data_IF_505096499950
#
_entry.id   IF_505096499950
#
_cell.length_a   1.000
_cell.length_b   1.000
_cell.length_c   1.000
_cell.angle_alpha   90.00
_cell.angle_beta   90.00
_cell.angle_gamma   90.00
#
_symmetry.space_group_name_H-M   'P 1'
#
loop_
_entity.id
_entity.type
_entity.pdbx_description
1 polymer ?
#
# COMPACT_ATOMS: atom_id res chain seq x y z
N UNK A 1 15.39 -15.15 -7.94
CA UNK A 1 14.51 -14.31 -7.49
C UNK A 1 14.56 -13.04 -6.47
N UNK A 2 15.06 -12.23 -6.88
CA UNK A 2 15.01 -10.77 -5.97
C UNK A 2 14.76 -10.83 -4.86
N UNK A 3 15.42 -10.84 -4.12
CA UNK A 3 14.87 -10.57 -2.34
C UNK A 3 14.61 -9.53 -1.76
N UNK A 4 13.03 -8.99 -2.09
CA UNK A 4 13.07 -7.75 -2.02
C UNK A 4 13.18 -7.17 -0.79
N UNK A 5 13.27 -6.34 0.00
CA UNK A 5 13.25 -4.95 1.10
C UNK A 5 12.36 -5.81 1.93
N UNK A 6 12.49 -6.40 3.59
CA UNK A 6 11.68 -6.55 3.80
C UNK A 6 10.63 -5.70 4.33
N UNK A 7 9.26 -5.38 4.14
CA UNK A 7 8.58 -4.42 5.06
C UNK A 7 9.07 -4.26 6.55
N UNK A 8 9.35 -3.04 6.54
CA UNK A 8 9.58 -2.05 8.16
C UNK A 8 8.33 -1.86 8.52
N UNK A 9 8.23 -2.06 10.20
CA UNK A 9 7.07 -1.99 10.62
C UNK A 9 6.96 -0.53 10.28
N UNK A 10 5.26 -0.02 10.44
CA UNK A 10 4.81 1.28 10.16
C UNK A 10 3.87 2.27 11.13
N UNK A 11 4.16 3.02 11.97
CA UNK A 11 3.28 3.31 13.02
C UNK A 11 2.32 3.55 13.06
N UNK A 12 2.26 4.39 11.54
CA UNK A 12 1.00 5.09 11.24
C UNK A 12 -0.31 3.93 10.18
N UNK A 13 0.48 3.10 10.33
CA UNK A 13 -0.85 1.86 10.11
C UNK A 13 -1.70 1.67 11.04
N UNK A 14 -3.25 1.37 11.07
CA UNK A 14 -3.68 1.02 12.19
C UNK A 14 -3.19 -0.01 13.25
N UNK A 15 -3.15 -0.15 13.73
CA UNK A 15 -2.46 -1.02 14.96
C UNK A 15 -3.57 -2.51 15.19
N UNK A 16 -4.89 -2.28 14.64
CA UNK A 16 -5.49 -3.58 14.37
C UNK A 16 -5.46 -4.04 13.34
N UNK A 17 -4.40 -3.66 12.18
CA UNK A 17 -4.13 -4.46 10.46
C UNK A 17 -2.68 -5.08 10.94
N UNK A 18 -2.78 -6.54 10.73
CA UNK A 18 -1.42 -7.35 11.01
C UNK A 18 -0.90 -6.99 9.39
N UNK A 19 0.48 -5.80 9.55
CA UNK A 19 0.96 -5.24 8.40
C UNK A 19 1.93 -6.41 8.00
N UNK A 20 2.72 -7.78 8.92
CA UNK A 20 3.48 -8.34 8.12
C UNK A 20 2.56 -9.69 6.72
N UNK A 21 1.06 -9.71 7.22
CA UNK A 21 -0.07 -10.44 6.30
C UNK A 21 -0.17 -9.47 5.16
N UNK A 22 0.34 -7.96 4.99
CA UNK A 22 -0.10 -7.14 4.27
C UNK A 22 -0.01 -7.89 2.40
N UNK A 23 -0.40 -8.00 1.63
CA UNK A 23 -0.11 -8.34 -0.01
C UNK A 23 1.35 -7.45 -0.37
N UNK A 24 1.87 -7.87 -1.29
CA UNK A 24 3.21 -6.86 -2.08
C UNK A 24 2.23 -6.22 -2.62
N UNK A 25 2.73 -4.89 -3.17
CA UNK A 25 2.14 -3.91 -3.98
C UNK A 25 1.33 -2.74 -3.28
N UNK A 26 0.98 -3.10 -2.40
CA UNK A 26 -0.25 -2.38 -1.42
C UNK A 26 0.59 -1.42 -0.22
N UNK A 27 0.22 -0.17 -0.42
CA UNK A 27 0.99 0.77 0.14
C UNK A 27 0.00 1.52 1.28
N UNK A 28 0.46 2.16 2.14
CA UNK A 28 0.13 3.30 3.23
C UNK A 28 0.67 4.37 3.27
N UNK A 29 -0.11 5.84 3.13
CA UNK A 29 -0.09 6.89 3.10
C UNK A 29 -1.01 7.74 3.46
N UNK A 30 -0.88 9.24 3.90
CA UNK A 30 -1.92 10.25 4.05
C UNK A 30 -3.17 9.44 4.19
N UNK A 31 -3.29 8.48 5.22
CA UNK A 31 -4.92 7.53 5.93
C UNK A 31 -5.51 6.86 4.72
N UNK A 32 -4.59 6.27 3.71
CA UNK A 32 -5.35 5.48 2.44
C UNK A 32 -4.62 4.44 2.08
N UNK A 33 -4.95 3.05 1.99
CA UNK A 33 -4.24 2.58 0.83
C UNK A 33 -4.20 2.36 -0.26
N UNK A 34 -3.06 2.47 -0.81
CA UNK A 34 -3.06 2.56 -2.31
C UNK A 34 -1.92 1.78 -3.13
N UNK A 35 -2.62 1.92 -4.10
CA UNK A 35 -1.37 0.43 -4.97
C UNK A 35 -0.89 1.72 -6.18
N UNK A 36 0.33 0.95 -6.65
CA UNK A 36 1.44 1.58 -8.25
C UNK A 36 0.73 0.74 -9.13
N UNK A 37 -0.18 1.50 -10.18
CA UNK A 37 -0.57 1.22 -11.03
C UNK A 37 -0.11 2.02 -12.14
N UNK A 38 -0.03 1.60 -13.78
CA UNK A 38 1.04 2.06 -14.58
C UNK A 38 -0.38 3.60 -15.12
N UNK A 39 0.29 4.30 -15.91
CA UNK A 39 -0.17 5.68 -16.52
C UNK A 39 -1.13 4.64 -17.43
N UNK A 40 -2.02 5.22 -17.51
CA UNK A 40 -2.80 4.63 -18.94
C UNK A 40 -2.22 5.28 -20.03
N UNK A 41 -1.58 6.89 -20.10
CA UNK A 41 -1.37 7.00 -21.15
C UNK A 41 0.77 6.85 -21.74
N UNK A 42 1.25 5.93 -20.52
CA UNK A 42 2.05 5.65 -20.72
C UNK A 42 3.29 6.78 -19.82
N UNK A 43 4.09 6.12 -18.62
CA UNK A 43 4.35 7.10 -18.06
C UNK A 43 4.79 6.66 -16.53
N UNK A 44 4.90 7.35 -15.55
CA UNK A 44 5.60 7.13 -13.81
C UNK A 44 3.86 6.77 -13.44
N UNK A 45 4.17 5.98 -12.50
CA UNK A 45 3.52 4.89 -12.55
C UNK A 45 2.43 5.75 -11.54
N UNK A 46 1.27 5.70 -11.49
CA UNK A 46 0.65 6.64 -10.99
C UNK A 46 -0.18 5.92 -9.31
N UNK A 47 -0.02 6.39 -8.36
CA UNK A 47 -0.98 6.07 -6.66
C UNK A 47 -2.49 5.95 -7.15
N UNK A 48 -2.89 4.90 -6.92
CA UNK A 48 -4.29 4.39 -7.25
C UNK A 48 -5.05 4.15 -5.91
N UNK A 49 -5.80 4.83 -5.03
CA UNK A 49 -6.18 4.63 -3.90
C UNK A 49 -7.18 3.32 -3.64
N UNK A 50 -7.23 2.32 -3.18
CA UNK A 50 -8.03 1.17 -2.80
C UNK A 50 -8.98 1.29 -1.96
N UNK A 51 -8.76 2.03 -0.51
CA UNK A 51 -9.12 1.99 0.39
C UNK A 51 -9.02 2.76 1.25
N UNK A 52 -9.74 3.85 1.81
CA UNK A 52 -9.10 4.85 3.19
C UNK A 52 -9.38 4.07 4.72
N UNK A 53 -8.97 5.02 5.68
CA UNK A 53 -8.44 4.24 6.89
C UNK A 53 -10.13 3.99 7.85
N UNK A 54 -10.69 4.73 7.07
CA UNK A 54 -12.21 4.69 7.76
C UNK A 54 -13.33 2.80 6.68
N UNK A 55 -12.18 2.47 5.67
CA UNK A 55 -12.72 0.85 5.08
C UNK A 55 -13.20 -0.04 5.81
N UNK A 56 -14.44 -0.88 6.39
CA UNK A 56 -14.82 -1.66 6.83
C UNK A 56 -15.26 -2.52 5.93
N UNK A 57 -14.85 -3.90 6.30
CA UNK A 57 -15.30 -5.12 5.38
C UNK A 57 -16.71 -5.68 6.60
#
# INVERSE_FOLDING_TARGET
>A
MTRGRKRRFNPNIPGHIEQEALPKGIYWENGRWYMLADHPEGGRQVKRTVAFRSARL
#
